data_IF_500411704571
#
_entry.id   IF_500411704571
#
_cell.length_a   1.000
_cell.length_b   1.000
_cell.length_c   1.000
_cell.angle_alpha   90.00
_cell.angle_beta   90.00
_cell.angle_gamma   90.00
#
_symmetry.space_group_name_H-M   'P 1'
#
loop_
_entity.id
_entity.type
_entity.pdbx_description
1 polymer ?
#
# COMPACT_ATOMS: atom_id res chain seq x y z
N UNK A 1 9.56 21.87 -21.64
CA UNK A 1 9.10 21.32 -20.65
C UNK A 1 9.46 22.10 -19.20
N UNK A 2 8.71 22.63 -18.63
CA UNK A 2 8.50 23.08 -17.22
C UNK A 2 7.87 22.07 -16.13
N UNK A 3 8.85 21.94 -14.91
CA UNK A 3 7.93 21.48 -13.61
C UNK A 3 7.43 22.39 -13.15
N UNK A 4 6.00 22.05 -12.41
CA UNK A 4 5.39 22.83 -11.62
C UNK A 4 5.08 22.19 -10.28
N UNK A 5 5.01 23.03 -8.86
CA UNK A 5 4.48 22.24 -7.56
C UNK A 5 2.93 22.52 -7.77
N UNK A 6 2.54 21.34 -7.50
CA UNK A 6 0.96 21.65 -7.01
C UNK A 6 0.54 21.92 -5.64
N UNK A 7 -0.24 23.16 -6.18
CA UNK A 7 -0.82 24.21 -4.74
C UNK A 7 -2.17 24.11 -4.69
N UNK A 8 -2.87 24.38 -6.09
CA UNK A 8 -4.12 24.38 -5.84
C UNK A 8 -5.07 23.20 -6.17
N UNK A 9 -6.06 23.46 -6.03
CA UNK A 9 -7.30 22.04 -6.27
C UNK A 9 -7.57 21.47 -7.69
N UNK A 10 -7.26 22.70 -8.74
CA UNK A 10 -7.35 22.08 -10.00
C UNK A 10 -5.80 21.24 -10.67
N UNK A 11 -4.48 21.78 -9.90
CA UNK A 11 -3.84 21.27 -10.05
C UNK A 11 -3.08 19.77 -9.32
N UNK A 12 -3.66 19.70 -8.26
CA UNK A 12 -4.50 18.18 -7.70
C UNK A 12 -5.18 17.34 -8.77
N UNK A 13 -6.00 18.10 -8.99
CA UNK A 13 -7.21 17.25 -10.33
C UNK A 13 -5.91 16.73 -11.53
N UNK A 14 -5.38 17.79 -11.77
CA UNK A 14 -4.45 17.47 -13.13
C UNK A 14 -3.23 16.33 -12.41
N UNK A 15 -2.81 16.79 -11.45
CA UNK A 15 -1.85 14.97 -11.10
C UNK A 15 -2.63 13.96 -11.09
N UNK A 16 -3.64 13.90 -10.45
CA UNK A 16 -4.78 12.86 -10.38
C UNK A 16 -5.19 11.95 -11.54
N UNK A 17 -5.44 13.27 -12.61
CA UNK A 17 -5.84 12.88 -14.09
C UNK A 17 -4.41 12.17 -14.92
N UNK A 18 -2.78 12.52 -14.94
CA UNK A 18 -2.01 11.42 -15.40
C UNK A 18 -2.23 10.24 -14.39
N UNK A 19 -2.10 10.30 -13.10
CA UNK A 19 -1.69 9.40 -11.93
C UNK A 19 -2.86 7.99 -12.88
N UNK A 20 -4.18 8.45 -12.81
CA UNK A 20 -5.11 7.60 -13.34
C UNK A 20 -4.90 6.83 -14.79
N UNK A 21 -4.63 8.01 -15.68
CA UNK A 21 -4.73 7.24 -16.94
C UNK A 21 -3.02 6.61 -17.22
N UNK A 22 -1.96 6.39 -16.04
CA UNK A 22 -0.85 6.00 -15.98
C UNK A 22 -0.90 4.64 -15.33
N UNK A 23 -1.80 4.53 -14.48
CA UNK A 23 -1.88 3.13 -13.15
C UNK A 23 -3.23 3.18 -13.09
N UNK A 24 -4.32 2.61 -13.94
CA UNK A 24 -6.06 2.90 -13.62
C UNK A 24 -6.51 2.11 -12.64
N UNK A 25 -5.59 1.00 -12.43
CA UNK A 25 -5.56 -0.08 -11.24
C UNK A 25 -5.48 0.09 -9.80
N UNK A 26 -4.71 1.18 -9.91
CA UNK A 26 -4.13 1.76 -8.24
C UNK A 26 -4.97 2.69 -7.27
N UNK A 27 -5.39 2.68 -6.60
CA UNK A 27 -6.01 3.10 -5.58
C UNK A 27 -5.25 4.61 -5.52
N UNK A 28 -6.36 5.68 -5.99
CA UNK A 28 -5.80 7.41 -5.87
C UNK A 28 -6.67 7.94 -5.04
N UNK A 29 -5.78 8.72 -4.18
CA UNK A 29 -6.30 9.46 -3.07
C UNK A 29 -7.36 10.60 -3.94
N UNK A 30 -8.33 11.23 -3.25
CA UNK A 30 -9.05 12.24 -3.53
C UNK A 30 -8.20 13.99 -3.37
N UNK A 31 -8.72 14.67 -3.80
CA UNK A 31 -8.19 15.66 -3.42
C UNK A 31 -8.05 15.94 -2.32
N UNK A 32 -9.06 16.11 -1.19
CA UNK A 32 -9.74 16.10 -0.01
C UNK A 32 -8.39 15.73 0.95
N UNK A 33 -8.07 14.31 0.65
CA UNK A 33 -7.41 13.18 0.63
C UNK A 33 -5.50 13.59 0.77
N UNK A 34 -5.32 14.31 -0.83
CA UNK A 34 -4.16 14.70 -0.97
C UNK A 34 -4.11 16.11 -0.09
N UNK A 35 -4.53 16.71 0.00
CA UNK A 35 -4.77 17.89 0.60
C UNK A 35 -4.80 17.65 2.11
N UNK A 36 -5.32 17.09 3.30
CA UNK A 36 -4.64 16.43 4.48
C UNK A 36 -3.61 15.85 4.47
N UNK A 37 -3.16 14.77 3.27
CA UNK A 37 -1.90 14.32 3.75
C UNK A 37 -0.33 15.89 3.46
N UNK A 38 -0.70 16.86 3.11
CA UNK A 38 0.72 17.68 2.92
C UNK A 38 1.34 17.83 3.80
N UNK A 39 2.47 17.94 3.42
CA UNK A 39 3.62 18.06 4.25
C UNK A 39 4.68 18.62 3.92
N UNK A 40 5.48 18.75 4.73
CA UNK A 40 7.33 19.24 3.96
C UNK A 40 7.95 18.06 3.59
N UNK A 41 7.69 17.08 3.97
CA UNK A 41 8.49 15.75 3.09
C UNK A 41 7.95 15.43 1.81
N UNK A 42 6.40 15.80 1.78
CA UNK A 42 5.96 15.68 0.23
C UNK A 42 6.05 16.36 -0.81
N UNK A 43 6.25 15.95 -2.03
CA UNK A 43 6.18 16.74 -2.93
C UNK A 43 5.61 16.28 -4.15
N UNK A 44 4.72 16.97 -4.85
CA UNK A 44 4.22 16.70 -6.01
C UNK A 44 4.15 17.73 -7.04
N UNK A 45 4.67 17.48 -8.45
CA UNK A 45 4.87 17.68 -9.33
C UNK A 45 4.36 17.75 -10.78
N UNK A 46 3.72 18.38 -11.43
CA UNK A 46 3.14 18.62 -12.82
C UNK A 46 4.56 18.44 -13.80
N UNK A 47 4.55 18.12 -14.89
CA UNK A 47 5.04 18.41 -15.96
C UNK A 47 4.58 18.96 -17.27
N UNK A 48 4.82 20.19 -17.44
CA UNK A 48 4.17 20.63 -18.70
C UNK A 48 4.74 21.25 -19.46
N UNK A 49 4.03 20.65 -21.14
CA UNK A 49 4.72 21.14 -21.87
C UNK A 49 3.66 21.95 -23.40
N UNK A 50 4.65 22.60 -23.57
CA UNK A 50 3.32 24.04 -24.33
C UNK A 50 1.85 24.10 -23.84
N UNK A 51 2.27 24.04 -22.34
CA UNK A 51 0.75 24.52 -21.83
C UNK A 51 -0.35 23.17 -21.41
N UNK A 52 0.16 21.78 -21.97
CA UNK A 52 -0.59 20.70 -21.54
C UNK A 52 0.21 20.01 -20.74
N UNK A 53 -0.52 19.36 -19.87
CA UNK A 53 -0.11 18.51 -18.31
C UNK A 53 -0.19 17.18 -19.07
N UNK A 54 1.41 16.66 -19.15
CA UNK A 54 1.94 15.30 -19.44
C UNK A 54 2.47 14.16 -19.09
N UNK A 55 2.86 14.75 -17.68
CA UNK A 55 3.97 13.80 -16.43
C UNK A 55 2.67 14.66 -15.14
N UNK A 56 3.06 13.43 -14.14
CA UNK A 56 2.82 13.68 -12.94
C UNK A 56 3.86 13.21 -12.12
N UNK A 57 4.91 13.30 -10.71
CA UNK A 57 5.54 13.24 -10.07
C UNK A 57 5.39 13.38 -8.32
N UNK A 58 5.36 12.37 -7.51
CA UNK A 58 5.46 12.28 -6.18
C UNK A 58 6.63 12.15 -5.22
N UNK A 59 7.29 12.43 -4.35
CA UNK A 59 8.10 12.30 -3.39
C UNK A 59 7.85 12.38 -2.21
N UNK A 60 8.11 11.40 -1.45
CA UNK A 60 7.30 11.53 -0.01
C UNK A 60 8.66 10.60 0.95
N UNK A 61 8.06 10.62 2.05
CA UNK A 61 8.76 9.96 3.36
C UNK A 61 8.37 8.58 3.35
N UNK A 62 8.65 7.85 3.08
CA UNK A 62 8.41 6.37 3.37
C UNK A 62 8.37 6.05 5.00
N UNK A 63 6.67 5.47 5.12
CA UNK A 63 5.57 5.22 6.09
C UNK A 63 6.60 4.22 6.99
N UNK A 64 7.38 3.24 6.34
CA UNK A 64 7.97 1.99 6.30
C UNK A 64 9.15 1.79 6.74
N UNK A 65 10.22 3.01 6.13
CA UNK A 65 11.63 2.59 6.21
C UNK A 65 12.45 4.02 5.96
N UNK A 66 14.00 4.17 6.73
CA UNK A 66 14.35 5.75 6.69
C UNK A 66 14.89 5.46 4.79
N UNK A 67 13.81 5.79 4.19
CA UNK A 67 13.89 6.22 2.75
C UNK A 67 12.96 6.95 2.16
N UNK A 68 13.34 7.64 1.25
CA UNK A 68 12.18 8.69 0.15
C UNK A 68 11.34 7.45 -0.82
N UNK A 69 10.22 7.74 -1.00
CA UNK A 69 9.65 7.10 -2.15
C UNK A 69 9.50 8.31 -3.10
N UNK A 70 9.92 7.92 -4.38
CA UNK A 70 9.41 8.56 -5.51
C UNK A 70 8.49 7.59 -6.78
N UNK A 71 7.84 8.28 -7.61
CA UNK A 71 7.08 7.51 -8.68
C UNK A 71 6.76 8.89 -9.83
N UNK A 72 7.76 8.88 -10.41
CA UNK A 72 7.50 9.52 -11.91
C UNK A 72 6.14 8.81 -12.62
N UNK A 73 5.73 9.38 -13.10
CA UNK A 73 4.56 9.08 -14.16
C UNK A 73 4.82 10.04 -15.86
N UNK A 74 4.75 9.39 -16.37
CA UNK A 74 4.46 10.14 -17.61
C UNK A 74 3.36 9.35 -18.91
N UNK A 75 2.50 10.48 -19.39
CA UNK A 75 1.36 9.90 -20.18
C UNK A 75 2.14 9.33 -21.49
N UNK A 76 1.61 8.29 -22.31
CA UNK A 76 2.08 7.34 -22.74
C UNK A 76 1.99 7.87 -24.62
N UNK A 77 2.09 9.01 -24.46
CA UNK A 77 2.44 9.60 -26.04
C UNK A 77 3.80 10.78 -25.32
N UNK A 78 3.98 11.15 -24.28
CA UNK A 78 5.38 11.85 -24.20
C UNK A 78 6.40 11.02 -23.70
N UNK A 79 6.02 9.86 -23.39
CA UNK A 79 7.39 9.20 -23.27
C UNK A 79 8.50 9.26 -24.06
N UNK A 80 9.83 8.83 -23.60
CA UNK A 80 11.24 9.14 -24.65
C UNK A 80 11.30 10.16 -24.48
N UNK A 81 10.93 11.04 -23.97
CA UNK A 81 11.18 12.80 -24.11
C UNK A 81 12.17 13.88 -23.56
N UNK A 82 12.55 12.56 -22.26
CA UNK A 82 13.27 13.19 -21.32
C UNK A 82 12.49 13.64 -19.73
N UNK A 83 10.88 13.49 -20.05
CA UNK A 83 9.78 14.28 -18.80
C UNK A 83 10.52 13.88 -17.42
N UNK A 84 10.53 12.05 -17.61
CA UNK A 84 10.02 10.94 -16.71
C UNK A 84 11.84 10.88 -16.16
N UNK A 85 12.58 11.32 -16.69
CA UNK A 85 14.03 11.74 -16.19
C UNK A 85 13.99 12.88 -15.85
N UNK A 86 13.44 13.69 -16.12
CA UNK A 86 13.10 15.12 -15.34
C UNK A 86 12.49 15.61 -14.16
N UNK A 87 11.65 14.66 -14.13
CA UNK A 87 10.55 14.46 -12.77
C UNK A 87 11.46 13.63 -11.78
N UNK A 88 12.07 12.48 -12.33
CA UNK A 88 12.73 11.71 -11.11
C UNK A 88 14.04 12.49 -10.14
N UNK A 89 14.68 13.33 -11.17
CA UNK A 89 15.72 13.90 -10.36
C UNK A 89 15.49 15.07 -9.47
N UNK A 90 14.39 16.15 -9.81
CA UNK A 90 13.42 16.64 -9.00
C UNK A 90 13.30 15.94 -7.67
N UNK A 91 12.29 14.60 -7.93
CA UNK A 91 11.86 13.65 -6.79
C UNK A 91 12.95 13.62 -6.35
N UNK A 92 13.89 13.11 -6.57
CA UNK A 92 15.59 12.40 -5.87
C UNK A 92 15.95 13.79 -5.35
N UNK A 93 16.35 14.69 -5.66
CA UNK A 93 16.82 16.12 -4.99
C UNK A 93 15.90 16.29 -3.53
N UNK A 94 14.48 16.47 -3.98
CA UNK A 94 14.01 16.39 -2.78
C UNK A 94 13.90 15.69 -2.06
N UNK A 95 14.23 14.29 -1.95
CA UNK A 95 14.77 13.26 -0.61
C UNK A 95 15.72 13.58 -0.11
N UNK A 96 16.64 13.98 -1.17
CA UNK A 96 18.29 14.59 -0.82
C UNK A 96 18.15 15.32 0.23
N UNK A 97 17.31 16.75 0.06
CA UNK A 97 17.49 18.12 0.96
C UNK A 97 16.88 17.28 2.15
N UNK A 98 16.03 16.61 1.81
CA UNK A 98 15.53 15.54 3.59
C UNK A 98 16.36 15.15 4.10
N UNK A 99 17.26 14.35 3.60
CA UNK A 99 18.56 13.91 4.53
C UNK A 99 18.33 12.37 4.19
N UNK A 100 17.32 12.11 3.45
CA UNK A 100 16.75 10.47 3.54
C UNK A 100 18.32 9.87 2.42
N UNK A 101 18.57 9.01 3.01
CA UNK A 101 19.85 8.05 2.64
C UNK A 101 19.50 7.69 0.99
N UNK A 102 18.07 7.14 0.91
CA UNK A 102 17.95 6.17 -0.28
C UNK A 102 16.39 6.91 -0.89
N UNK A 103 16.35 6.08 -2.09
CA UNK A 103 15.18 6.21 -2.80
C UNK A 103 14.62 5.01 -3.02
N UNK A 104 13.35 4.77 -3.11
CA UNK A 104 12.72 3.60 -4.05
C UNK A 104 11.43 3.81 -4.67
N UNK A 105 10.72 3.23 -5.49
CA UNK A 105 9.43 2.88 -5.68
C UNK A 105 8.82 1.47 -6.16
N UNK A 106 7.72 1.36 -6.48
CA UNK A 106 7.43 0.23 -7.33
C UNK A 106 6.94 0.10 -9.03
N UNK A 107 7.61 -1.15 -9.46
CA UNK A 107 7.54 -0.79 -11.32
C UNK A 107 6.67 -2.34 -11.44
N UNK A 108 5.99 -2.00 -12.18
CA UNK A 108 5.00 -3.31 -13.00
C UNK A 108 5.66 -3.66 -14.12
N UNK A 109 5.99 -3.15 -15.16
CA UNK A 109 6.25 -3.23 -16.32
C UNK A 109 7.77 -3.07 -16.88
N UNK A 110 8.24 -3.67 -18.15
CA UNK A 110 9.55 -3.89 -18.55
C UNK A 110 10.51 -2.58 -18.88
N UNK A 111 9.26 -1.18 -19.29
CA UNK A 111 10.23 -0.30 -19.57
C UNK A 111 9.87 0.55 -18.59
N UNK A 112 9.26 0.36 -17.50
CA UNK A 112 9.61 0.85 -16.52
C UNK A 112 10.68 0.30 -15.50
N UNK A 113 10.75 -0.51 -15.19
CA UNK A 113 12.27 -1.03 -15.15
C UNK A 113 12.88 -0.91 -15.28
N UNK A 114 13.11 -1.10 -16.93
CA UNK A 114 14.25 -0.73 -17.58
C UNK A 114 14.85 1.04 -17.34
N UNK A 115 13.88 1.80 -16.78
CA UNK A 115 14.11 2.81 -17.00
C UNK A 115 14.73 3.16 -15.23
N UNK A 116 14.20 2.70 -14.49
CA UNK A 116 14.89 2.57 -12.97
C UNK A 116 15.90 2.11 -12.58
N UNK A 117 16.40 1.26 -13.85
CA UNK A 117 18.22 0.55 -13.79
C UNK A 117 18.92 1.45 -14.19
N UNK A 118 18.58 2.13 -15.79
CA UNK A 118 19.47 2.96 -15.99
C UNK A 118 19.84 4.60 -14.92
N UNK A 119 18.96 4.34 -14.10
CA UNK A 119 19.25 5.46 -13.24
C UNK A 119 20.12 4.73 -12.08
N UNK A 120 20.77 3.26 -12.12
CA UNK A 120 21.28 3.14 -11.29
C UNK A 120 19.80 2.04 -9.96
N UNK A 121 18.57 2.41 -10.27
CA UNK A 121 17.78 1.35 -9.45
C UNK A 121 18.28 -0.23 -9.09
N UNK A 122 18.23 -0.34 -7.75
CA UNK A 122 18.05 -2.12 -7.90
C UNK A 122 17.16 -2.67 -7.12
N UNK A 123 16.69 -4.25 -7.97
CA UNK A 123 15.61 -4.74 -7.55
C UNK A 123 15.85 -5.06 -5.88
N UNK A 124 14.43 -4.93 -5.15
CA UNK A 124 15.26 -5.10 -3.55
C UNK A 124 13.85 -6.03 -3.08
N UNK A 125 12.73 -6.24 -3.73
CA UNK A 125 11.84 -6.62 -3.07
C UNK A 125 9.94 -6.98 -4.79
N UNK A 126 10.07 -8.21 -4.45
CA UNK A 126 8.41 -8.32 -5.37
C UNK A 126 7.34 -8.42 -4.41
N UNK A 127 6.71 -7.85 -4.94
CA UNK A 127 4.69 -8.20 -4.61
C UNK A 127 4.26 -8.62 -5.77
N UNK A 128 3.16 -9.31 -5.07
CA UNK A 128 2.14 -9.91 -5.87
C UNK A 128 0.48 -9.11 -5.36
N UNK A 129 0.20 -9.02 -6.29
CA UNK A 129 -1.32 -8.26 -6.58
C UNK A 129 -1.87 -9.50 -6.89
N UNK A 130 -3.18 -9.78 -5.76
CA UNK A 130 -4.19 -10.81 -5.79
C UNK A 130 -5.97 -10.33 -5.16
N UNK A 131 -6.53 -10.59 -6.10
CA UNK A 131 -7.78 -9.78 -6.50
C UNK A 131 -8.64 -10.91 -6.05
N UNK A 132 -9.80 -10.45 -5.70
CA UNK A 132 -11.27 -11.41 -5.22
C UNK A 132 -12.31 -10.80 -5.69
N UNK A 133 -12.84 -11.61 -6.29
CA UNK A 133 -14.18 -10.67 -6.96
C UNK A 133 -15.27 -11.14 -5.90
N UNK A 134 -15.84 -10.47 -5.21
CA UNK A 134 -16.81 -10.79 -4.16
C UNK A 134 -18.29 -11.18 -4.87
N UNK A 135 -18.70 -12.32 -4.12
CA UNK A 135 -20.06 -13.13 -4.21
C UNK A 135 -21.11 -13.14 -2.93
N UNK A 136 -21.04 -13.92 -3.32
CA UNK A 136 -22.40 -14.65 -1.98
C UNK A 136 -21.48 -15.38 -1.01
N UNK A 137 -20.86 -14.32 0.28
CA UNK A 137 -20.02 -15.09 1.11
C UNK A 137 -20.69 -15.21 2.47
N UNK A 138 -20.84 -16.53 2.89
CA UNK A 138 -21.13 -16.98 4.02
C UNK A 138 -20.47 -16.92 5.37
N UNK A 139 -21.16 -16.42 6.25
CA UNK A 139 -20.39 -16.24 7.92
C UNK A 139 -19.65 -17.39 8.06
N UNK A 140 -18.26 -16.89 8.15
CA UNK A 140 -17.63 -17.84 8.24
C UNK A 140 -17.87 -18.66 9.53
N UNK A 141 -17.31 -20.34 9.59
CA UNK A 141 -17.53 -21.03 11.08
C UNK A 141 -16.16 -21.81 11.17
N UNK A 142 -16.34 -22.09 12.23
CA UNK A 142 -15.00 -23.21 12.57
C UNK A 142 -14.43 -22.75 13.67
N UNK A 143 -14.03 -21.60 14.34
CA UNK A 143 -13.17 -20.91 15.25
C UNK A 143 -12.68 -21.87 16.41
N UNK A 144 -11.40 -21.92 16.77
CA UNK A 144 -10.74 -22.55 17.77
C UNK A 144 -11.49 -22.70 18.83
N UNK A 145 -11.55 -23.65 19.74
CA UNK A 145 -12.64 -23.49 21.28
C UNK A 145 -11.57 -22.63 22.18
N UNK A 146 -12.57 -21.60 22.79
CA UNK A 146 -11.81 -20.38 23.71
C UNK A 146 -11.59 -18.96 23.07
N UNK A 147 -11.70 -18.87 21.58
CA UNK A 147 -11.66 -18.15 20.66
C UNK A 147 -12.68 -17.19 20.13
N UNK A 148 -12.50 -16.00 20.45
CA UNK A 148 -14.04 -14.99 19.88
C UNK A 148 -13.24 -13.90 19.10
N UNK A 149 -14.27 -13.78 17.95
CA UNK A 149 -13.75 -12.81 16.77
C UNK A 149 -14.77 -11.60 17.44
N UNK A 150 -14.19 -10.34 17.12
CA UNK A 150 -15.16 -9.01 17.38
C UNK A 150 -14.37 -8.04 16.47
N UNK A 151 -15.07 -7.07 16.11
CA UNK A 151 -15.05 -5.75 15.52
C UNK A 151 -14.16 -4.62 16.62
N UNK A 152 -13.06 -4.47 15.64
CA UNK A 152 -12.11 -3.72 16.62
C UNK A 152 -12.65 -2.32 17.55
N UNK A 153 -13.78 -1.99 16.17
CA UNK A 153 -14.55 -0.41 16.59
C UNK A 153 -14.99 -0.33 18.00
N UNK A 154 -15.62 -2.09 18.66
CA UNK A 154 -16.68 -2.21 19.80
C UNK A 154 -15.58 -2.32 20.95
N UNK A 155 -13.78 -2.22 20.65
CA UNK A 155 -12.54 -2.48 21.93
C UNK A 155 -11.53 -1.46 21.14
N UNK A 156 -11.49 -0.30 20.56
CA UNK A 156 -10.86 0.77 20.43
C UNK A 156 -9.45 0.48 21.02
N UNK A 157 -9.98 0.19 22.60
CA UNK A 157 -8.62 0.11 23.08
C UNK A 157 -7.80 -1.08 23.15
N UNK A 158 -8.70 -2.23 22.61
CA UNK A 158 -7.89 -3.37 22.48
C UNK A 158 -6.63 -3.24 21.30
N UNK A 159 -6.67 -2.38 20.28
CA UNK A 159 -6.23 -2.55 18.75
C UNK A 159 -4.86 -1.65 19.46
N UNK A 160 -5.36 -0.33 19.95
CA UNK A 160 -3.76 0.41 20.61
C UNK A 160 -3.00 -0.19 21.80
N UNK A 161 -3.40 -0.78 22.29
CA UNK A 161 -3.00 -1.79 23.79
C UNK A 161 -1.92 -2.64 22.91
N UNK A 162 -2.04 -3.41 22.23
CA UNK A 162 -1.76 -4.92 21.73
C UNK A 162 -0.36 -4.29 20.36
N UNK A 163 -0.31 -3.25 20.30
CA UNK A 163 1.02 -2.73 19.31
C UNK A 163 2.28 -3.69 19.75
N UNK A 164 2.86 -3.63 21.23
CA UNK A 164 3.98 -4.06 21.89
C UNK A 164 4.07 -5.16 21.54
N UNK A 165 2.73 -6.66 22.15
CA UNK A 165 2.97 -7.70 21.97
C UNK A 165 2.58 -8.10 21.05
N UNK A 166 1.21 -8.29 19.95
CA UNK A 166 1.36 -8.08 18.66
C UNK A 166 1.26 -7.84 17.77
N UNK A 167 1.21 -6.47 17.96
CA UNK A 167 1.86 -5.51 16.46
C UNK A 167 3.09 -5.91 16.08
N UNK A 168 4.60 -5.58 16.90
CA UNK A 168 5.42 -5.59 16.50
C UNK A 168 6.13 -7.55 16.09
N UNK A 169 4.98 -8.06 17.17
CA UNK A 169 5.37 -9.38 16.31
C UNK A 169 5.02 -10.31 14.76
N UNK A 170 3.70 -9.33 14.36
CA UNK A 170 3.01 -9.75 13.21
C UNK A 170 3.84 -8.89 12.25
N UNK A 171 4.41 -7.58 12.43
CA UNK A 171 5.07 -7.12 11.17
C UNK A 171 6.68 -6.86 11.26
N UNK A 172 7.00 -7.46 12.35
CA UNK A 172 8.32 -8.39 11.86
C UNK A 172 7.70 -9.50 10.70
N UNK A 173 7.22 -10.39 10.89
CA UNK A 173 7.24 -11.26 10.05
C UNK A 173 6.01 -10.42 8.74
N UNK A 174 5.93 -9.78 8.66
CA UNK A 174 4.99 -8.95 7.33
C UNK A 174 6.23 -8.42 6.32
N UNK A 175 7.49 -8.32 7.14
CA UNK A 175 8.75 -7.94 6.64
C UNK A 175 9.40 -8.80 6.12
N UNK A 176 9.31 -9.47 5.00
CA UNK A 176 10.15 -10.69 4.46
C UNK A 176 11.51 -10.02 4.49
N UNK A 177 11.50 -9.08 3.61
CA UNK A 177 13.07 -8.71 3.14
C UNK A 177 13.78 -7.11 3.36
N UNK A 178 12.54 -5.95 4.24
CA UNK A 178 13.05 -5.05 5.34
C UNK A 178 12.59 -4.74 5.95
N UNK A 179 13.41 -4.94 7.37
CA UNK A 179 12.36 -4.52 8.71
C UNK A 179 11.53 -3.67 8.44
N UNK A 180 10.77 -3.37 9.29
CA UNK A 180 9.43 -2.26 9.64
C UNK A 180 9.42 -1.81 10.31
N UNK A 181 9.88 -0.59 10.43
CA UNK A 181 9.89 0.56 11.69
C UNK A 181 8.48 1.37 11.81
N UNK A 182 8.17 1.12 12.22
CA UNK A 182 6.54 1.98 12.19
C UNK A 182 6.44 2.03 14.50
N UNK A 183 6.17 3.20 14.45
CA UNK A 183 5.56 4.40 15.58
C UNK A 183 4.27 3.47 16.42
N UNK A 184 3.91 3.62 17.40
CA UNK A 184 2.75 2.98 18.02
C UNK A 184 1.33 4.65 17.16
N UNK A 185 1.98 5.34 17.04
CA UNK A 185 0.93 6.40 15.89
C UNK A 185 0.53 5.99 14.54
N UNK A 186 1.21 5.23 14.09
CA UNK A 186 1.38 4.91 12.66
C UNK A 186 0.53 3.31 12.23
N UNK A 187 1.05 2.59 13.57
CA UNK A 187 -0.04 1.26 14.06
C UNK A 187 -1.61 1.92 14.66
N UNK A 188 -1.74 2.98 14.90
CA UNK A 188 -2.91 3.52 15.16
C UNK A 188 -3.82 3.68 13.96
N UNK A 189 -3.49 4.79 12.81
CA UNK A 189 -3.82 5.27 11.86
C UNK A 189 -3.56 4.35 10.36
N UNK A 190 -2.58 4.07 10.10
CA UNK A 190 -2.06 3.49 8.50
C UNK A 190 -2.09 1.61 8.24
N UNK A 191 -2.08 1.28 9.74
CA UNK A 191 -2.24 -0.08 10.16
C UNK A 191 -3.28 -0.44 10.16
N UNK A 192 -4.71 0.24 10.54
CA UNK A 192 -5.56 -0.03 11.31
C UNK A 192 -6.77 0.00 9.88
N UNK A 193 -7.50 -0.98 9.77
CA UNK A 193 -8.54 -1.05 8.39
C UNK A 193 -10.36 -0.72 9.43
N UNK A 194 -10.70 -0.26 8.40
CA UNK A 194 -12.37 0.12 8.79
C UNK A 194 -13.11 -0.95 7.78
N UNK A 195 -13.74 -1.83 8.02
CA UNK A 195 -13.26 -2.88 9.45
C UNK A 195 -11.85 -3.51 9.48
N UNK A 196 -12.13 -3.53 10.90
CA UNK A 196 -10.85 -4.38 11.07
C UNK A 196 -11.71 -5.12 12.55
N UNK A 197 -11.02 -6.50 12.33
CA UNK A 197 -11.93 -7.78 13.08
C UNK A 197 -10.49 -8.14 13.89
N UNK A 198 -10.29 -8.14 15.35
CA UNK A 198 -9.57 -9.04 16.25
C UNK A 198 -10.37 -10.58 16.49
N UNK A 199 -9.24 -11.42 16.24
CA UNK A 199 -9.35 -12.47 17.03
C UNK A 199 -8.83 -12.62 18.91
N UNK A 200 -9.59 -12.65 19.54
CA UNK A 200 -9.42 -12.58 21.18
C UNK A 200 -9.26 -14.11 21.69
N UNK A 201 -8.45 -14.25 22.88
CA UNK A 201 -8.16 -15.54 23.60
C UNK A 201 -7.94 -14.77 24.92
N UNK A 202 -8.51 -15.39 25.96
CA UNK A 202 -8.97 -14.65 27.13
C UNK A 202 -8.40 -12.97 26.94
N UNK A 203 -9.18 -12.45 26.78
CA UNK A 203 -8.87 -10.84 26.31
C UNK A 203 -7.51 -10.24 25.39
N UNK A 204 -6.98 -11.41 25.19
CA UNK A 204 -5.72 -11.06 23.99
C UNK A 204 -6.10 -10.85 22.87
N UNK A 205 -5.22 -10.26 22.06
CA UNK A 205 -5.52 -10.02 20.51
C UNK A 205 -4.25 -10.92 20.35
N UNK A 206 -4.91 -12.37 19.86
CA UNK A 206 -3.93 -13.20 19.06
C UNK A 206 -4.23 -13.11 17.12
N UNK A 207 -5.27 -12.68 16.75
CA UNK A 207 -5.33 -12.00 15.42
C UNK A 207 -6.03 -10.86 15.06
N UNK A 208 -5.73 -10.75 13.69
CA UNK A 208 -6.14 -9.18 12.89
C UNK A 208 -6.65 -9.89 11.57
N UNK A 209 -7.80 -9.25 10.99
CA UNK A 209 -7.70 -8.96 9.66
C UNK A 209 -8.65 -8.02 9.44
N UNK A 210 -8.44 -7.08 8.44
CA UNK A 210 -9.13 -5.58 8.20
C UNK A 210 -9.45 -5.41 6.65
N UNK A 211 -9.97 -4.26 6.25
CA UNK A 211 -10.45 -3.69 4.93
C UNK A 211 -9.98 -2.16 5.25
N UNK A 212 -9.18 -2.04 3.79
CA UNK A 212 -9.48 -0.28 3.40
C UNK A 212 -9.82 0.21 2.28
N UNK A 213 -11.68 1.01 2.25
CA UNK A 213 -12.00 0.94 1.02
C UNK A 213 -11.22 1.84 0.58
N UNK A 214 -11.40 1.82 -0.90
CA UNK A 214 -11.05 2.66 -1.95
C UNK A 214 -12.18 3.56 -1.61
N UNK A 215 -11.39 5.43 -1.93
CA UNK A 215 -12.14 6.24 -1.65
C UNK A 215 -12.94 7.00 -2.97
N UNK A 216 -11.83 6.55 -4.58
CA UNK A 216 -12.55 6.78 -5.56
C UNK A 216 -13.35 5.53 -6.13
N UNK A 217 -13.00 4.52 -5.88
CA UNK A 217 -13.94 3.18 -6.35
C UNK A 217 -14.54 2.62 -4.39
N UNK A 218 -15.77 2.90 -4.12
CA UNK A 218 -16.24 2.74 -3.29
C UNK A 218 -16.31 0.93 -3.38
N UNK A 219 -16.71 0.48 -4.23
CA UNK A 219 -17.22 -0.68 -4.59
C UNK A 219 -16.01 -1.60 -4.50
N UNK A 220 -14.61 -1.26 -4.32
CA UNK A 220 -13.55 -1.81 -3.82
C UNK A 220 -12.99 -1.58 -2.08
N UNK A 221 -11.99 -2.55 -2.21
CA UNK A 221 -11.13 -2.28 -0.74
C UNK A 221 -10.05 -2.99 -0.87
N UNK A 222 -8.76 -2.10 -0.45
CA UNK A 222 -7.40 -3.70 0.18
C UNK A 222 -7.64 -3.93 1.09
N UNK A 223 -7.07 -5.33 1.61
CA UNK A 223 -6.62 -6.36 2.10
C UNK A 223 -5.99 -5.11 3.40
N UNK A 224 -6.61 -4.82 4.06
CA UNK A 224 -5.46 -4.30 5.92
C UNK A 224 -4.58 -5.16 6.06
N UNK A 225 -4.36 -5.52 6.97
CA UNK A 225 -3.12 -6.06 7.87
C UNK A 225 -3.59 -7.22 8.16
N UNK A 226 -3.19 -8.48 7.88
CA UNK A 226 -3.53 -9.76 8.22
C UNK A 226 -2.43 -10.22 9.00
N UNK A 227 -2.59 -10.34 9.83
CA UNK A 227 -1.46 -11.09 10.89
C UNK A 227 -2.58 -12.70 12.14
N UNK A 228 -1.75 -12.94 12.80
CA UNK A 228 -1.82 -14.17 13.23
C UNK A 228 -0.51 -14.32 14.36
N UNK A 229 -0.25 -14.74 15.39
CA UNK A 229 0.49 -14.53 16.81
C UNK A 229 1.08 -16.14 16.08
N UNK A 230 2.58 -16.25 16.36
CA UNK A 230 3.27 -17.56 16.18
C UNK A 230 2.48 -18.65 16.76
N UNK A 231 2.08 -18.77 18.11
CA UNK A 231 2.03 -19.60 18.97
C UNK A 231 0.59 -20.48 18.57
N UNK A 232 -0.13 -19.21 17.92
CA UNK A 232 -1.68 -19.68 17.40
C UNK A 232 -2.03 -19.54 15.58
N UNK A 233 -0.87 -20.01 15.11
CA UNK A 233 -0.41 -20.42 13.70
C UNK A 233 -1.15 -21.55 13.16
N UNK A 234 -1.35 -22.02 12.02
CA UNK A 234 -1.71 -23.33 11.65
C UNK A 234 -3.43 -23.90 12.54
N UNK A 235 -4.19 -22.77 12.67
CA UNK A 235 -5.30 -23.51 13.59
C UNK A 235 -6.52 -22.78 12.66
N UNK A 236 -6.45 -22.29 11.75
CA UNK A 236 -7.52 -21.65 10.88
C UNK A 236 -7.93 -20.82 11.38
N UNK A 237 -7.29 -19.57 12.36
CA UNK A 237 -7.75 -18.04 12.60
C UNK A 237 -7.63 -17.73 11.49
N UNK A 238 -6.28 -17.02 10.17
CA UNK A 238 -6.31 -16.64 9.50
C UNK A 238 -7.23 -16.39 8.61
N UNK A 239 -7.59 -17.57 7.97
CA UNK A 239 -8.71 -18.30 7.10
C UNK A 239 -10.41 -17.68 7.45
N UNK A 240 -10.17 -17.92 9.03
CA UNK A 240 -11.28 -17.52 9.20
C UNK A 240 -11.46 -15.65 9.37
N UNK A 241 -10.33 -14.81 10.09
CA UNK A 241 -10.74 -13.30 9.75
C UNK A 241 -10.81 -13.29 8.29
N UNK A 242 -10.04 -13.58 7.38
CA UNK A 242 -9.89 -13.48 5.92
C UNK A 242 -11.45 -13.25 5.58
N UNK A 243 -12.37 -14.55 5.72
CA UNK A 243 -13.89 -15.17 5.34
C UNK A 243 -14.70 -14.31 6.00
N UNK A 244 -14.24 -13.38 7.40
CA UNK A 244 -14.94 -12.51 7.88
C UNK A 244 -14.91 -11.16 7.33
N UNK A 245 -14.01 -10.47 6.86
CA UNK A 245 -13.79 -9.48 6.14
C UNK A 245 -14.85 -9.53 4.61
N UNK A 246 -14.31 -11.13 3.76
CA UNK A 246 -14.96 -11.20 2.94
C UNK A 246 -16.80 -10.96 2.97
N UNK A 247 -17.17 -11.77 4.38
CA UNK A 247 -18.96 -11.32 4.47
C UNK A 247 -18.95 -10.31 4.64
N UNK A 248 -18.34 -9.26 5.24
CA UNK A 248 -18.62 -7.94 5.81
C UNK A 248 -18.59 -7.47 4.26
N UNK A 249 -17.88 -7.78 3.44
CA UNK A 249 -17.27 -7.00 1.95
C UNK A 249 -19.01 -7.27 1.67
N UNK A 250 -19.44 -8.34 0.79
CA UNK A 250 -21.05 -8.99 1.02
C UNK A 250 -21.76 -8.02 1.23
N UNK A 251 -21.78 -7.92 2.39
CA UNK A 251 -23.47 -7.50 3.14
C UNK A 251 -22.90 -5.53 3.23
N UNK A 252 -21.81 -5.12 2.76
CA UNK A 252 -21.91 -3.37 2.44
C UNK A 252 -21.30 -3.45 1.13
N UNK A 253 -21.89 -3.84 0.23
CA UNK A 253 -21.64 -4.05 -1.30
C UNK A 253 -20.50 -3.49 -2.19
N UNK A 254 -19.45 -4.15 -1.22
CA UNK A 254 -17.99 -4.45 -2.26
C UNK A 254 -18.30 -5.54 -3.26
N UNK A 255 -17.77 -5.17 -4.43
CA UNK A 255 -17.57 -5.94 -5.33
C UNK A 255 -16.31 -6.81 -6.06
N UNK A 256 -15.12 -6.11 -5.15
CA UNK A 256 -13.94 -6.44 -5.28
C UNK A 256 -12.96 -6.15 -3.92
N UNK A 257 -12.37 -7.11 -3.92
CA UNK A 257 -11.04 -7.06 -2.80
C UNK A 257 -9.60 -7.44 -3.13
N UNK A 258 -8.84 -6.79 -3.05
CA UNK A 258 -7.53 -6.95 -3.66
C UNK A 258 -6.20 -6.98 -2.85
N UNK A 259 -5.40 -7.40 -2.62
CA UNK A 259 -4.07 -7.54 -1.83
C UNK A 259 -2.59 -7.53 -2.60
N UNK A 260 -1.96 -7.09 -1.82
CA UNK A 260 -0.21 -6.96 -2.35
C UNK A 260 0.42 -8.01 -1.17
N UNK A 261 1.12 -8.57 -1.42
CA UNK A 261 1.32 -9.59 -0.59
C UNK A 261 3.31 -9.92 -1.52
N UNK A 262 3.95 -9.71 -0.40
CA UNK A 262 5.45 -9.96 -0.85
C UNK A 262 5.88 -11.20 -0.99
N UNK A 263 6.37 -11.37 -2.58
CA UNK A 263 6.45 -12.81 -3.23
C UNK A 263 6.99 -13.85 -1.88
N UNK A 264 8.19 -13.45 -1.16
CA UNK A 264 8.53 -14.47 -0.17
C UNK A 264 7.83 -14.53 0.80
N UNK A 265 6.19 -14.11 1.24
CA UNK A 265 5.41 -15.12 2.15
C UNK A 265 4.29 -15.46 1.71
N UNK A 266 4.86 -16.98 1.07
CA UNK A 266 4.13 -18.20 0.04
C UNK A 266 2.98 -18.57 1.06
N UNK A 267 3.16 -18.25 2.17
CA UNK A 267 1.71 -19.05 3.52
C UNK A 267 0.65 -17.93 3.00
N UNK A 268 1.21 -16.58 2.85
CA UNK A 268 -0.04 -15.65 3.08
C UNK A 268 -0.54 -15.81 1.35
N UNK A 269 0.34 -15.68 0.17
CA UNK A 269 -0.40 -16.11 -0.90
C UNK A 269 -1.04 -17.22 -1.16
N UNK A 270 -0.25 -18.81 -0.58
CA UNK A 270 -1.63 -19.70 -0.75
C UNK A 270 -2.86 -19.03 -0.02
N UNK A 271 -2.87 -19.12 1.21
CA UNK A 271 -4.23 -18.67 1.88
C UNK A 271 -4.92 -17.40 0.89
N UNK A 272 -4.44 -17.18 0.77
CA UNK A 272 -5.03 -16.08 -0.63
C UNK A 272 -5.83 -17.03 -1.89
N UNK A 273 -5.11 -18.01 -2.29
CA UNK A 273 -5.47 -18.54 -3.39
C UNK A 273 -6.28 -19.59 -2.82
N UNK A 274 -6.40 -20.08 -1.36
CA UNK A 274 -7.62 -21.03 -1.02
C UNK A 274 -8.64 -20.44 -1.18
N UNK A 275 -8.34 -18.96 -0.45
CA UNK A 275 -9.85 -18.62 -0.55
C UNK A 275 -10.08 -17.40 -2.08
N UNK A 276 -10.03 -18.06 -2.66
CA UNK A 276 -10.13 -17.82 -4.22
C UNK A 276 -10.20 -16.07 -5.04
N UNK A 277 -8.31 -15.86 -4.27
CA UNK A 277 -8.04 -14.57 -4.25
C UNK A 277 -6.99 -15.01 -6.04
N UNK A 278 -7.01 -14.39 -6.93
CA UNK A 278 -6.30 -14.74 -8.25
C UNK A 278 -5.35 -13.52 -8.35
N UNK A 279 -3.94 -14.05 -8.91
CA UNK A 279 -2.93 -13.35 -9.17
C UNK A 279 -3.44 -12.56 -10.23
N UNK A 280 -3.07 -11.23 -9.93
CA UNK A 280 -3.54 -9.98 -11.30
C UNK A 280 -1.81 -9.27 -12.12
N UNK A 281 -0.95 -9.06 -11.17
CA UNK A 281 -0.20 -8.34 -11.38
C UNK A 281 0.89 -8.66 -10.86
N UNK A 282 2.29 -8.09 -10.75
CA UNK A 282 3.67 -8.83 -10.17
C UNK A 282 4.11 -7.44 -9.92
N UNK A 283 4.35 -6.60 -8.20
CA UNK A 283 5.33 -4.87 -8.39
C UNK A 283 6.42 -6.23 -8.33
N UNK A 284 7.59 -4.84 -8.74
CA UNK A 284 9.21 -4.81 -8.89
C UNK A 284 9.13 -3.40 -7.70
N UNK A 285 9.93 -3.97 -6.57
CA UNK A 285 10.22 -2.98 -5.46
C UNK A 285 11.90 -2.40 -6.04
N UNK A 286 12.02 -1.55 -6.98
CA UNK A 286 13.43 -1.09 -6.81
C UNK A 286 13.82 0.52 -5.73
N UNK A 287 15.26 0.01 -5.65
CA UNK A 287 15.99 0.88 -4.39
C UNK A 287 17.05 1.82 -4.84
N UNK A 288 17.30 3.25 -4.71
CA UNK A 288 18.82 3.33 -4.91
C UNK A 288 19.45 4.26 -4.34
N UNK A 289 20.71 4.62 -3.73
CA UNK A 289 21.13 4.93 -2.79
C UNK A 289 21.64 6.92 -3.05
N UNK A 290 21.27 7.37 -1.97
CA UNK A 290 21.13 9.17 -3.03
C UNK A 290 22.52 9.71 -2.61
N UNK A 291 23.04 10.88 -3.10
CA UNK A 291 22.28 11.52 -4.21
C UNK A 291 22.40 10.38 -5.71
N UNK A 292 21.50 10.93 -6.26
CA UNK A 292 21.39 10.34 -8.20
C UNK A 292 22.45 11.18 -8.84
N UNK A 293 23.53 10.09 -8.80
CA UNK A 293 24.90 10.90 -9.11
C UNK A 293 24.92 9.70 -10.26
N UNK A 294 24.45 10.99 -11.90
CA UNK A 294 24.81 10.44 -12.90
C UNK A 294 25.96 10.57 -14.01
#
# INVERSE_FOLDING_TARGET
>A
MELSVCVSDDEYEAWRTVRLAVEPGSRCLSVGEMRAADSSDRLLLLAVEDGDVVGSGIADRSDTAEAGFVAPRVLSGHRRRGVGSALLRALAEHCSGLGLPRVGTSVDDEGSLAFAERFGFVEVDREIEQVRTVGDEPAPTGLPAGVEVIEASRRPDLWAACFETFGKEVLADFAVYTPLEISAEQWNTSWYGDPMFLALHDDEVIGCAGLNRDTDRPERAENALTGVRRGWRGRGIASYLKRRTLHWAALNGLEEIYTWTQAGNSAMLRLNEHLGYVTTRNGITVSRALPLTI
#
